data_IF_766109522360
#
_entry.id   IF_766109522360
#
_cell.length_a   1.000
_cell.length_b   1.000
_cell.length_c   1.000
_cell.angle_alpha   90.00
_cell.angle_beta   90.00
_cell.angle_gamma   90.00
#
_symmetry.space_group_name_H-M   'P 1'
#
loop_
_entity.id
_entity.type
_entity.pdbx_description
1 polymer ?
#
# COMPACT_ATOMS: atom_id res chain seq x y z
N UNK A 1 -18.03 -27.13 29.25
CA UNK A 1 -17.05 -27.13 27.55
C UNK A 1 -17.55 -26.25 26.79
N UNK A 2 -17.27 -24.83 26.47
CA UNK A 2 -17.45 -23.85 26.14
C UNK A 2 -17.71 -23.99 24.26
N UNK A 3 -18.00 -23.75 23.15
CA UNK A 3 -17.90 -23.96 22.49
C UNK A 3 -17.19 -22.57 22.02
N UNK A 4 -15.85 -22.95 21.03
CA UNK A 4 -15.18 -21.65 20.21
C UNK A 4 -15.96 -21.34 19.08
N UNK A 5 -16.43 -19.74 19.23
CA UNK A 5 -17.22 -19.25 18.43
C UNK A 5 -15.98 -18.93 17.34
N UNK A 6 -15.75 -19.47 15.68
CA UNK A 6 -14.78 -18.90 15.24
C UNK A 6 -14.60 -17.76 15.12
N UNK A 7 -14.04 -16.96 15.51
CA UNK A 7 -13.54 -15.53 15.28
C UNK A 7 -13.14 -15.52 13.49
N UNK A 8 -14.23 -15.66 12.86
CA UNK A 8 -13.91 -15.29 11.21
C UNK A 8 -13.74 -14.09 11.42
N UNK A 9 -11.86 -14.15 11.00
CA UNK A 9 -11.67 -12.31 11.06
C UNK A 9 -12.75 -11.78 9.89
N UNK A 10 -13.17 -10.96 10.90
CA UNK A 10 -14.03 -9.99 10.47
C UNK A 10 -12.66 -9.13 10.06
N UNK A 11 -12.12 -9.39 8.56
CA UNK A 11 -11.95 -8.04 8.19
C UNK A 11 -12.54 -6.60 7.83
N UNK A 12 -12.67 -6.30 8.61
CA UNK A 12 -14.12 -4.79 8.82
C UNK A 12 -13.13 -4.13 7.77
N UNK A 13 -13.32 -4.19 6.70
CA UNK A 13 -13.42 -3.13 5.35
C UNK A 13 -14.32 -2.06 6.16
N UNK A 14 -14.33 -1.31 6.77
CA UNK A 14 -14.94 -0.38 7.06
C UNK A 14 -15.34 0.17 6.15
N UNK A 15 -17.22 0.33 5.99
CA UNK A 15 -17.53 1.27 5.03
C UNK A 15 -16.99 2.84 4.34
N UNK A 16 -15.86 2.84 5.42
CA UNK A 16 -15.25 4.41 4.88
C UNK A 16 -14.26 4.31 4.47
N UNK A 17 -13.81 2.79 3.73
CA UNK A 17 -12.42 3.13 2.81
C UNK A 17 -13.00 2.97 1.36
N UNK A 18 -13.82 2.65 0.81
CA UNK A 18 -14.39 3.81 -0.44
C UNK A 18 -15.00 5.00 -0.47
N UNK A 19 -14.81 5.65 0.97
CA UNK A 19 -15.52 6.83 1.00
C UNK A 19 -14.18 7.81 1.15
N UNK A 20 -12.88 6.99 2.15
CA UNK A 20 -11.53 7.83 1.90
C UNK A 20 -11.11 7.46 0.24
N UNK A 21 -11.51 6.21 -0.12
CA UNK A 21 -10.93 6.06 -1.65
C UNK A 21 -11.53 7.40 -2.54
N UNK A 22 -12.76 7.60 -2.27
CA UNK A 22 -13.49 8.68 -3.53
C UNK A 22 -12.90 10.11 -3.15
N UNK A 23 -12.25 10.60 -2.58
CA UNK A 23 -11.67 11.88 -2.05
C UNK A 23 -10.22 11.80 -2.25
N UNK A 24 -9.60 10.52 -2.82
CA UNK A 24 -7.83 10.47 -3.58
C UNK A 24 -8.59 11.44 -5.16
N UNK A 25 -7.92 12.06 -4.90
CA UNK A 25 -8.15 13.18 -6.73
C UNK A 25 -7.56 11.99 -7.63
N UNK A 26 -7.75 11.93 -9.09
CA UNK A 26 -7.40 11.24 -10.41
C UNK A 26 -6.21 11.92 -10.39
N UNK A 27 -5.14 10.75 -10.39
CA UNK A 27 -4.00 10.82 -11.05
C UNK A 27 -3.69 11.26 -12.40
N UNK A 28 -2.74 12.77 -12.27
CA UNK A 28 -2.48 12.99 -13.47
C UNK A 28 -1.35 13.53 -13.53
N UNK A 29 -0.34 13.93 -14.71
CA UNK A 29 0.96 14.31 -14.78
C UNK A 29 1.35 15.31 -13.70
N UNK A 30 0.72 16.33 -13.81
CA UNK A 30 1.19 17.68 -12.85
C UNK A 30 0.64 17.46 -11.54
N UNK A 31 -0.55 16.59 -11.11
CA UNK A 31 -0.73 16.79 -9.60
C UNK A 31 -0.01 15.56 -8.84
N UNK A 32 1.24 14.85 -9.38
CA UNK A 32 1.60 13.83 -8.57
C UNK A 32 2.03 13.82 -7.29
N UNK A 33 2.42 15.26 -6.36
CA UNK A 33 2.85 15.69 -5.28
C UNK A 33 1.22 15.32 -4.58
N UNK A 34 0.41 16.12 -4.91
CA UNK A 34 -0.76 16.66 -4.14
C UNK A 34 -1.57 14.61 -4.23
N UNK A 35 -1.68 14.15 -5.37
CA UNK A 35 -1.97 12.59 -5.07
C UNK A 35 -1.29 11.62 -4.36
N UNK A 36 -0.01 11.69 -4.30
CA UNK A 36 1.03 10.81 -3.19
C UNK A 36 0.44 11.43 -1.56
N UNK A 37 0.59 12.48 -1.38
CA UNK A 37 0.28 12.83 -0.29
C UNK A 37 -1.06 12.27 0.40
N UNK A 38 -2.12 12.42 -0.78
CA UNK A 38 -3.37 12.14 -0.19
C UNK A 38 -3.77 10.22 -0.08
N UNK A 39 -2.71 9.89 -0.71
CA UNK A 39 -2.83 8.10 -1.07
C UNK A 39 -1.80 7.88 0.25
N UNK A 40 -0.86 8.57 0.84
CA UNK A 40 0.11 8.03 2.21
C UNK A 40 -0.92 8.48 3.23
N UNK A 41 -1.69 9.58 3.08
CA UNK A 41 -2.73 10.44 4.66
C UNK A 41 -3.72 8.92 4.44
N UNK A 42 -4.23 8.71 3.56
CA UNK A 42 -5.57 7.83 3.13
C UNK A 42 -5.05 6.32 3.69
N UNK A 43 -3.63 5.77 3.66
CA UNK A 43 -3.45 4.74 3.92
C UNK A 43 -2.54 4.56 5.61
N UNK A 44 -1.89 5.42 6.05
CA UNK A 44 -1.85 5.98 7.11
C UNK A 44 -3.07 5.99 8.29
N UNK A 45 -4.00 6.18 7.61
CA UNK A 45 -5.33 6.76 8.23
C UNK A 45 -5.79 5.36 8.62
N UNK A 46 -5.65 4.40 7.98
CA UNK A 46 -6.15 2.78 8.04
C UNK A 46 -5.40 1.70 8.44
N UNK A 47 -4.37 2.16 9.19
CA UNK A 47 -2.90 1.51 9.08
C UNK A 47 -2.38 0.81 8.01
N UNK A 48 -2.21 1.04 7.03
CA UNK A 48 -2.57 0.22 5.45
C UNK A 48 -1.05 0.53 4.74
N UNK A 49 -0.22 2.03 5.05
CA UNK A 49 1.24 2.68 5.31
C UNK A 49 1.72 1.34 5.20
N UNK A 50 2.26 0.69 5.55
CA UNK A 50 3.07 -0.59 5.42
C UNK A 50 2.99 -1.08 4.89
N UNK A 51 1.83 -1.07 3.33
CA UNK A 51 1.42 -1.83 2.07
C UNK A 51 2.28 -0.58 1.13
N UNK A 52 3.00 -0.04 1.63
CA UNK A 52 3.94 0.94 0.63
C UNK A 52 5.32 0.77 0.99
N UNK A 53 5.40 -0.06 1.97
CA UNK A 53 6.82 -0.29 1.69
C UNK A 53 7.14 -1.64 1.05
N UNK A 54 8.16 -1.27 0.08
CA UNK A 54 8.74 -1.52 -1.16
C UNK A 54 10.20 -2.19 -0.37
N UNK A 55 10.57 -3.48 -0.23
CA UNK A 55 12.01 -3.59 0.00
C UNK A 55 13.06 -3.16 -0.80
N UNK A 56 14.02 -2.62 0.34
CA UNK A 56 15.40 -2.00 -0.56
C UNK A 56 15.73 -2.84 -1.38
N UNK A 57 15.91 -2.97 -2.65
CA UNK A 57 16.20 -3.91 -3.60
C UNK A 57 17.40 -3.91 -3.49
N UNK A 58 17.85 -5.29 -3.29
CA UNK A 58 19.38 -5.64 -2.78
C UNK A 58 20.83 -4.81 -4.08
N UNK A 59 21.69 -4.31 -3.75
CA UNK A 59 22.60 -3.75 -4.17
C UNK A 59 23.18 -4.77 -5.47
N UNK A 60 23.27 -3.99 -6.23
CA UNK A 60 23.56 -5.06 -7.62
C UNK A 60 25.18 -5.60 -7.68
N UNK A 61 24.91 -6.64 -7.42
CA UNK A 61 26.45 -7.52 -7.37
C UNK A 61 27.07 -8.15 -8.79
N UNK A 62 27.68 -8.51 -8.97
CA UNK A 62 28.00 -9.47 -10.18
C UNK A 62 27.30 -10.90 -11.11
N UNK A 63 26.81 -10.94 -9.96
CA UNK A 63 25.38 -12.32 -9.57
C UNK A 63 23.71 -11.58 -9.70
N UNK A 64 23.30 -10.49 -9.75
CA UNK A 64 22.17 -10.36 -10.15
C UNK A 64 21.61 -10.41 -11.48
N UNK A 65 20.42 -10.56 -11.63
CA UNK A 65 19.63 -11.12 -12.89
C UNK A 65 19.35 -10.12 -13.51
N UNK A 66 18.99 -10.14 -14.35
CA UNK A 66 18.76 -8.88 -15.54
C UNK A 66 17.71 -8.14 -15.01
N UNK A 67 16.57 -8.64 -14.14
CA UNK A 67 15.19 -8.25 -13.91
C UNK A 67 15.47 -7.29 -12.37
N UNK A 68 16.68 -7.41 -11.75
CA UNK A 68 17.10 -6.96 -10.45
C UNK A 68 17.84 -5.63 -11.37
N UNK A 69 18.21 -5.74 -12.21
CA UNK A 69 18.93 -4.45 -13.00
C UNK A 69 18.20 -3.57 -13.41
N UNK A 70 17.19 -3.74 -13.72
CA UNK A 70 15.68 -2.89 -14.50
C UNK A 70 15.32 -2.49 -13.35
N UNK A 71 14.73 -3.17 -12.24
CA UNK A 71 14.37 -1.88 -11.36
C UNK A 71 15.08 -0.97 -10.64
N UNK A 72 16.20 -0.75 -11.04
CA UNK A 72 16.80 -0.04 -10.11
C UNK A 72 17.60 1.14 -11.88
N UNK A 73 17.24 1.20 -12.81
CA UNK A 73 17.50 2.02 -13.64
C UNK A 73 15.88 2.78 -14.35
#
# INVERSE_FOLDING_TARGET
>A
MLRFRPKEDLVIVPVSLHSHASNVPTLTGPNFSEWSEHIQFTLGVLDLDMALLVEKPADITDESSEEQVFNFN
#
